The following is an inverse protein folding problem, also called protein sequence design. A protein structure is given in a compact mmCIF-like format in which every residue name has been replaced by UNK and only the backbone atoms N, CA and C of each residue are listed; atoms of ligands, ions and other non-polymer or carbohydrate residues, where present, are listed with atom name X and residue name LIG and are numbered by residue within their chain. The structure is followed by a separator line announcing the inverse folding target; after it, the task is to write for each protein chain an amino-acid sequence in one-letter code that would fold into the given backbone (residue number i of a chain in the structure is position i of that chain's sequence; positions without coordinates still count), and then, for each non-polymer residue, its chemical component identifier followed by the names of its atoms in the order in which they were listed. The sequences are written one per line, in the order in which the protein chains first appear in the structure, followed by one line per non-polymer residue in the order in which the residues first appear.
data_IF_273668063233
#
_entry.id   IF_273668063233
#
_cell.length_a   1.000
_cell.length_b   1.000
_cell.length_c   1.000
_cell.angle_alpha   90.00
_cell.angle_beta   90.00
_cell.angle_gamma   90.00
#
_symmetry.space_group_name_H-M   'P 1'
#
loop_
_entity.id
_entity.type
_entity.pdbx_description
1 polymer ?
#
# COMPACT_ATOMS: atom_id res chain seq x y z
N UNK A 1 -1.56 -36.00 25.45
CA UNK A 1 -2.58 -35.67 24.04
C UNK A 1 -1.38 -36.02 22.95
N UNK A 2 -1.85 -36.54 22.52
CA UNK A 2 -0.10 -37.58 20.92
C UNK A 2 -0.91 -36.50 20.06
N UNK A 3 0.42 -35.70 19.57
CA UNK A 3 0.54 -35.21 18.21
C UNK A 3 1.02 -35.79 17.43
N UNK A 4 1.16 -35.85 16.08
CA UNK A 4 2.21 -36.53 15.46
C UNK A 4 3.11 -35.20 14.29
N UNK A 5 4.06 -34.54 14.94
CA UNK A 5 4.65 -33.53 14.61
C UNK A 5 6.35 -33.83 14.83
N UNK A 6 7.20 -33.15 13.90
CA UNK A 6 8.68 -33.13 13.55
C UNK A 6 8.83 -31.42 14.33
N UNK A 7 10.29 -31.71 14.60
CA UNK A 7 10.48 -30.64 15.52
C UNK A 7 11.44 -29.78 14.16
N UNK A 8 11.22 -28.67 13.74
CA UNK A 8 11.42 -27.70 13.11
C UNK A 8 13.20 -27.45 14.05
N UNK A 9 14.41 -27.54 13.57
CA UNK A 9 15.72 -26.57 13.80
C UNK A 9 15.88 -25.66 12.59
N UNK A 10 16.19 -24.56 13.00
CA UNK A 10 16.60 -23.84 12.32
C UNK A 10 18.35 -23.54 12.27
N UNK A 11 18.95 -22.94 11.77
CA UNK A 11 20.75 -22.38 11.57
C UNK A 11 20.22 -20.98 11.83
N UNK A 12 20.79 -20.48 12.52
CA UNK A 12 20.96 -18.72 12.47
C UNK A 12 22.45 -18.58 12.97
N UNK A 13 22.74 -17.46 11.88
CA UNK A 13 24.17 -16.98 11.90
C UNK A 13 24.00 -15.59 12.16
N UNK A 14 24.60 -15.47 13.66
CA UNK A 14 24.55 -14.17 13.98
C UNK A 14 25.97 -13.38 13.68
N UNK A 15 25.64 -12.14 12.56
CA UNK A 15 26.68 -11.43 12.46
C UNK A 15 27.49 -10.35 13.10
N UNK A 16 27.62 -10.57 13.88
CA UNK A 16 28.51 -8.87 14.78
C UNK A 16 29.31 -8.35 13.82
N UNK A 17 29.13 -7.13 13.47
CA UNK A 17 29.43 -5.76 12.93
C UNK A 17 30.13 -4.44 13.59
N UNK A 18 31.65 -4.34 13.04
CA UNK A 18 32.06 -3.52 13.92
C UNK A 18 31.24 -1.80 14.29
N UNK A 19 31.54 -1.67 15.29
CA UNK A 19 30.86 -0.29 15.61
C UNK A 19 30.81 0.99 14.73
N UNK A 20 32.04 1.10 14.04
CA UNK A 20 32.65 2.03 13.60
C UNK A 20 32.44 1.82 12.01
N UNK A 21 32.37 0.71 11.70
CA UNK A 21 31.94 0.55 10.19
C UNK A 21 30.95 -0.33 9.94
N UNK A 22 29.98 -0.88 9.65
CA UNK A 22 29.20 -1.62 9.56
C UNK A 22 29.15 -2.45 8.52
N UNK A 23 29.83 -2.63 7.86
CA UNK A 23 30.48 -3.27 6.24
C UNK A 23 30.92 -4.56 6.85
N UNK A 24 32.20 -4.30 7.84
CA UNK A 24 33.13 -4.93 8.31
C UNK A 24 32.21 -6.40 9.18
N UNK A 25 32.79 -7.05 9.27
CA UNK A 25 32.17 -8.77 9.99
C UNK A 25 33.14 -8.74 10.61
N UNK A 26 33.04 -8.88 12.31
CA UNK A 26 34.11 -9.26 13.17
C UNK A 26 33.85 -10.83 13.42
N UNK A 27 32.94 -11.02 13.79
CA UNK A 27 32.27 -12.63 14.19
C UNK A 27 31.70 -13.24 13.76
N UNK A 28 31.34 -14.58 13.55
CA UNK A 28 29.84 -14.78 12.97
C UNK A 28 29.92 -15.83 13.62
N UNK A 29 28.49 -15.65 14.61
CA UNK A 29 27.79 -17.55 15.33
C UNK A 29 27.40 -17.79 14.89
N UNK A 30 27.38 -18.96 14.66
CA UNK A 30 26.14 -20.06 14.28
C UNK A 30 25.87 -21.19 15.04
N UNK A 31 24.43 -21.33 15.31
CA UNK A 31 23.95 -22.06 16.34
C UNK A 31 22.75 -22.70 15.78
N UNK A 32 22.28 -23.87 15.81
CA UNK A 32 21.08 -24.52 15.72
C UNK A 32 19.95 -24.39 16.66
N UNK A 33 19.20 -23.61 16.11
CA UNK A 33 18.06 -23.25 18.08
C UNK A 33 16.43 -24.22 17.44
N UNK A 34 16.51 -24.63 18.15
CA UNK A 34 15.11 -25.63 18.08
C UNK A 34 13.45 -24.46 17.82
N UNK A 35 13.12 -24.19 16.87
CA UNK A 35 12.03 -23.26 16.37
C UNK A 35 10.70 -23.47 16.52
N UNK A 36 10.16 -25.11 17.10
CA UNK A 36 8.69 -25.41 17.12
C UNK A 36 8.83 -26.76 16.70
N UNK A 37 7.25 -27.41 16.76
CA UNK A 37 7.12 -28.90 16.09
C UNK A 37 6.11 -28.25 15.14
N UNK A 38 6.43 -28.59 14.11
CA UNK A 38 5.43 -28.63 12.62
C UNK A 38 4.68 -30.30 12.81
N UNK A 39 3.19 -29.47 12.75
CA UNK A 39 1.98 -31.04 12.23
C UNK A 39 2.69 -31.61 11.42
N UNK A 40 3.18 -32.62 11.51
CA UNK A 40 3.22 -33.41 9.74
C UNK A 40 1.65 -34.27 9.39
N UNK A 41 1.86 -34.26 8.67
CA UNK A 41 0.78 -35.07 7.43
C UNK A 41 0.97 -36.61 7.07
N UNK A 42 0.06 -37.62 7.64
CA UNK A 42 -0.28 -38.61 6.89
C UNK A 42 -0.40 -39.26 5.91
N UNK A 43 0.05 -40.31 5.60
CA UNK A 43 0.03 -40.95 4.08
C UNK A 43 -1.89 -40.48 3.45
N UNK A 44 -2.76 -40.75 4.75
CA UNK A 44 -3.96 -40.48 4.20
C UNK A 44 -4.62 -39.02 4.15
N UNK A 45 -3.27 -37.64 3.80
CA UNK A 45 -3.60 -36.54 3.70
C UNK A 45 -4.41 -35.87 5.33
N UNK A 46 -4.30 -36.25 6.16
CA UNK A 46 -4.60 -35.84 7.50
C UNK A 46 -3.63 -35.55 8.41
N UNK A 47 -3.79 -34.77 9.72
CA UNK A 47 -3.09 -34.66 10.62
C UNK A 47 -3.65 -35.46 11.89
N UNK A 48 -2.62 -35.71 12.85
CA UNK A 48 -2.82 -36.22 14.35
C UNK A 48 -2.52 -35.16 15.39
N UNK A 49 -3.58 -33.94 15.71
CA UNK A 49 -3.59 -33.03 16.81
C UNK A 49 -4.09 -33.60 18.00
N UNK A 50 -3.60 -33.37 19.50
CA UNK A 50 -4.06 -33.40 20.49
C UNK A 50 -4.66 -35.09 20.21
N UNK A 51 -4.34 -35.99 19.62
CA UNK A 51 -4.91 -37.33 19.69
C UNK A 51 -6.04 -37.69 18.59
N UNK A 52 -6.57 -36.18 18.11
CA UNK A 52 -7.58 -36.65 16.58
C UNK A 52 -6.98 -36.41 16.02
N UNK A 53 -7.91 -37.06 14.76
CA UNK A 53 -7.58 -36.88 13.43
C UNK A 53 -8.20 -36.05 13.00
N UNK A 54 -7.56 -34.94 11.75
CA UNK A 54 -8.23 -33.71 11.45
C UNK A 54 -7.68 -33.86 10.15
N UNK A 55 -8.48 -32.73 8.97
CA UNK A 55 -8.20 -32.57 7.64
C UNK A 55 -8.59 -31.01 7.56
N UNK A 56 -7.21 -30.41 6.69
CA UNK A 56 -7.63 -29.05 6.64
C UNK A 56 -8.57 -29.17 5.19
N UNK A 57 -9.25 -28.22 5.20
CA UNK A 57 -10.94 -28.26 4.22
C UNK A 57 -10.00 -26.61 3.59
N UNK A 58 -10.51 -26.71 2.41
CA UNK A 58 -10.50 -25.22 1.43
C UNK A 58 -11.48 -24.56 1.95
N UNK A 59 -11.46 -23.15 2.09
CA UNK A 59 -12.22 -21.96 2.33
C UNK A 59 -12.57 -20.79 1.00
N UNK A 60 -13.61 -20.70 0.71
CA UNK A 60 -13.09 -19.73 -0.20
C UNK A 60 -13.31 -18.40 0.51
N UNK A 61 -12.74 -17.95 -0.49
CA UNK A 61 -12.25 -16.38 -0.47
C UNK A 61 -12.41 -15.28 -1.13
N UNK A 62 -12.43 -14.24 -1.51
CA UNK A 62 -12.32 -13.28 -2.34
C UNK A 62 -10.97 -13.33 -2.79
N UNK A 63 -10.85 -13.64 -4.65
CA UNK A 63 -9.57 -13.12 -5.43
C UNK A 63 -9.20 -12.07 -5.19
N UNK A 64 -7.61 -11.92 -4.68
CA UNK A 64 -7.29 -10.25 -4.59
C UNK A 64 -7.32 -9.93 -6.55
N UNK A 65 -7.36 -8.18 -6.25
CA UNK A 65 -7.52 -7.61 -7.11
C UNK A 65 -8.30 -6.63 -6.91
N UNK A 66 -9.00 -5.17 -8.02
CA UNK A 66 -9.00 -4.32 -7.78
C UNK A 66 -10.67 -4.37 -7.73
N UNK A 67 -11.66 -3.72 -7.34
CA UNK A 67 -12.92 -4.39 -7.90
C UNK A 67 -13.66 -2.67 -6.96
N UNK A 68 -14.66 -2.39 -8.44
CA UNK A 68 -15.40 -0.78 -8.15
C UNK A 68 -16.42 -1.43 -8.21
N UNK A 69 -17.43 -0.71 -7.42
CA UNK A 69 -18.74 -0.40 -6.97
C UNK A 69 -19.50 0.91 -6.56
N UNK A 70 -20.73 1.34 -7.02
CA UNK A 70 -21.07 2.45 -6.39
C UNK A 70 -22.26 2.38 -5.74
N UNK A 71 -22.74 3.19 -5.04
CA UNK A 71 -23.71 3.74 -4.28
C UNK A 71 -24.42 4.49 -4.54
N UNK A 72 -25.52 4.99 -3.67
CA UNK A 72 -26.31 6.23 -4.06
C UNK A 72 -26.70 7.04 -2.27
N UNK A 73 -26.18 8.20 -2.30
CA UNK A 73 -26.32 8.60 -1.37
C UNK A 73 -28.04 8.71 -1.08
N UNK A 74 -29.11 9.17 0.19
CA UNK A 74 -30.32 9.32 0.11
C UNK A 74 -30.39 11.06 -0.61
N UNK A 75 -29.77 11.86 -0.78
CA UNK A 75 -30.18 13.17 -1.64
C UNK A 75 -30.00 12.63 -3.37
N UNK A 76 -29.75 11.59 -3.38
CA UNK A 76 -29.61 11.31 -5.21
C UNK A 76 -27.82 11.27 -5.41
N UNK A 77 -27.16 11.99 -4.80
CA UNK A 77 -25.52 11.94 -5.34
C UNK A 77 -24.89 9.98 -5.22
N UNK A 78 -24.57 9.83 -6.66
CA UNK A 78 -23.89 8.80 -6.63
C UNK A 78 -22.44 9.04 -5.80
N UNK A 79 -22.14 7.81 -5.07
CA UNK A 79 -20.54 7.54 -4.45
C UNK A 79 -20.01 6.27 -5.15
N UNK A 80 -18.81 6.53 -5.48
CA UNK A 80 -18.14 5.66 -5.73
C UNK A 80 -16.89 5.12 -4.54
N UNK A 81 -16.69 3.37 -4.98
CA UNK A 81 -16.06 3.23 -4.38
C UNK A 81 -15.24 2.29 -5.76
N UNK A 82 -13.83 2.32 -4.56
CA UNK A 82 -12.51 1.35 -5.35
C UNK A 82 -12.22 0.34 -3.91
N UNK A 83 -12.30 -1.04 -4.27
CA UNK A 83 -11.70 -1.34 -2.92
C UNK A 83 -10.53 -2.26 -3.61
N UNK A 84 -9.30 -2.32 -3.02
CA UNK A 84 -8.55 -3.23 -3.44
C UNK A 84 -8.06 -4.31 -2.43
N UNK A 85 -8.13 -5.60 -2.48
CA UNK A 85 -8.18 -6.61 -1.55
C UNK A 85 -6.39 -7.45 -2.35
N UNK A 86 -5.81 -7.22 -1.31
CA UNK A 86 -4.34 -7.86 -1.78
C UNK A 86 -4.27 -9.18 -1.34
N UNK A 87 -3.31 -9.90 -1.81
CA UNK A 87 -3.48 -11.47 -1.92
C UNK A 87 -3.44 -11.69 -0.31
N UNK A 88 -2.54 -10.51 0.18
CA UNK A 88 -2.39 -10.66 1.76
C UNK A 88 -1.55 -9.66 2.38
N UNK A 89 -2.64 -8.98 3.30
CA UNK A 89 -2.12 -7.97 4.39
C UNK A 89 -3.93 -7.44 3.86
N UNK A 90 -3.75 -6.35 4.20
CA UNK A 90 -5.27 -5.03 4.83
C UNK A 90 -5.31 -4.70 3.59
N UNK A 91 -6.98 -4.64 3.45
CA UNK A 91 -7.72 -3.94 2.54
C UNK A 91 -7.96 -3.01 2.17
N UNK A 92 -7.79 -1.49 1.00
CA UNK A 92 -7.88 -0.28 1.02
C UNK A 92 -8.96 -0.60 0.02
N UNK A 93 -10.26 0.51 0.93
CA UNK A 93 -11.38 1.11 0.14
C UNK A 93 -10.92 2.60 0.13
N UNK A 94 -10.81 2.94 -1.52
CA UNK A 94 -11.36 4.52 -2.18
C UNK A 94 -12.80 4.47 -2.08
N UNK A 95 -12.94 5.60 -1.49
CA UNK A 95 -14.85 6.15 -1.58
C UNK A 95 -14.71 7.62 -1.80
N UNK A 96 -15.67 7.82 -2.44
CA UNK A 96 -16.04 9.59 -3.17
C UNK A 96 -17.40 9.98 -1.70
N UNK A 97 -17.07 11.20 -0.97
CA UNK A 97 -18.11 11.73 -0.82
C UNK A 97 -19.37 12.77 -1.48
N UNK A 98 -20.30 12.85 -0.79
CA UNK A 98 -21.25 14.27 -1.65
C UNK A 98 -20.35 15.40 -2.36
N UNK A 99 -19.25 15.68 -1.86
CA UNK A 99 -18.26 16.63 -2.43
C UNK A 99 -17.19 16.15 -3.62
N UNK A 100 -17.26 14.82 -4.17
CA UNK A 100 -16.56 14.45 -4.69
C UNK A 100 -15.28 14.43 -3.98
N UNK A 101 -14.97 14.28 -2.84
CA UNK A 101 -13.53 14.40 -2.40
C UNK A 101 -13.18 12.38 -2.02
N UNK A 102 -12.08 12.16 -2.75
CA UNK A 102 -11.90 10.87 -2.22
C UNK A 102 -11.13 10.56 -0.67
N UNK A 103 -11.57 9.54 0.04
CA UNK A 103 -10.92 9.75 1.07
C UNK A 103 -10.52 7.92 1.15
N UNK A 104 -9.82 7.17 1.79
CA UNK A 104 -8.88 5.91 1.60
C UNK A 104 -9.50 5.91 3.29
N UNK A 105 -9.72 4.12 3.44
CA UNK A 105 -10.56 3.67 4.66
C UNK A 105 -9.47 2.48 4.95
N UNK A 106 -8.56 1.87 5.59
CA UNK A 106 -7.19 0.65 5.78
C UNK A 106 -8.32 -0.46 6.81
N UNK A 107 -8.75 -1.55 6.74
CA UNK A 107 -9.16 -2.14 7.46
C UNK A 107 -10.45 -1.63 8.09
N UNK A 108 -11.42 -1.35 7.12
CA UNK A 108 -12.50 -0.80 7.63
C UNK A 108 -12.69 0.01 8.86
N UNK A 109 -11.55 0.86 9.06
CA UNK A 109 -11.05 2.23 10.50
C UNK A 109 -11.56 3.13 9.83
N UNK A 110 -11.10 4.60 10.55
CA UNK A 110 -11.50 5.71 10.09
C UNK A 110 -10.82 5.81 9.05
N UNK A 111 -11.65 6.66 7.88
CA UNK A 111 -11.39 7.35 6.83
C UNK A 111 -10.42 8.50 6.96
N UNK A 112 -9.91 8.70 6.17
CA UNK A 112 -9.01 10.08 5.86
C UNK A 112 -8.52 10.19 4.52
N UNK A 113 -8.18 11.41 3.98
CA UNK A 113 -8.36 11.93 3.02
C UNK A 113 -6.96 11.21 2.15
N UNK A 114 -7.45 10.80 0.76
CA UNK A 114 -6.91 10.04 -0.14
C UNK A 114 -5.40 9.79 -0.31
N UNK A 115 -5.35 11.70 -0.30
CA UNK A 115 -3.90 12.23 -0.61
C UNK A 115 -2.91 12.41 0.36
N UNK A 116 -3.24 12.24 1.41
CA UNK A 116 -2.11 11.46 2.24
C UNK A 116 -1.72 10.46 2.43
N UNK A 117 -2.41 9.51 2.12
CA UNK A 117 -1.95 7.83 1.71
C UNK A 117 -1.49 7.86 0.76
N UNK A 118 -1.58 8.84 -0.88
CA UNK A 118 -0.71 9.46 -1.50
C UNK A 118 0.54 9.32 -1.29
N UNK A 119 0.34 10.33 -0.48
CA UNK A 119 1.59 10.78 -0.26
C UNK A 119 2.43 10.31 0.57
N UNK A 120 1.75 9.08 1.70
CA UNK A 120 2.87 8.13 2.38
C UNK A 120 3.98 7.13 1.47
N UNK A 121 2.65 6.92 0.29
CA UNK A 121 3.64 5.72 -0.64
C UNK A 121 3.95 6.36 -1.48
N UNK A 122 4.75 7.54 -1.86
CA UNK A 122 5.88 8.61 -2.53
C UNK A 122 4.60 9.19 -3.42
N UNK A 123 3.88 9.94 -3.35
CA UNK A 123 3.46 10.87 -4.29
C UNK A 123 3.80 12.17 -3.22
N UNK A 124 5.16 12.71 -3.50
CA UNK A 124 5.49 13.95 -2.63
C UNK A 124 4.65 14.72 -2.63
N UNK A 125 4.52 15.28 -4.27
CA UNK A 125 4.31 16.78 -4.43
C UNK A 125 3.17 16.81 -4.95
N UNK A 126 2.54 17.70 -5.42
CA UNK A 126 0.62 17.96 -5.57
C UNK A 126 0.40 17.55 -6.96
N UNK A 127 1.67 18.00 -8.02
CA UNK A 127 1.69 17.59 -9.36
C UNK A 127 1.88 16.47 -9.62
N UNK A 128 2.77 15.79 -8.66
CA UNK A 128 2.71 14.07 -9.13
C UNK A 128 1.02 13.58 -8.91
N UNK A 129 0.72 13.93 -7.78
CA UNK A 129 -1.13 13.57 -7.59
C UNK A 129 -1.77 13.97 -8.60
N UNK A 130 -1.70 15.61 -9.13
CA UNK A 130 -2.61 15.76 -9.89
C UNK A 130 -1.94 15.07 -11.39
N UNK A 131 -1.26 14.65 -11.43
CA UNK A 131 -0.69 13.89 -13.34
C UNK A 131 -1.50 12.53 -13.07
N UNK A 132 -1.04 11.97 -11.54
CA UNK A 132 -1.69 10.61 -11.71
C UNK A 132 -2.79 10.57 -11.57
N UNK A 133 -3.85 11.65 -11.71
CA UNK A 133 -5.35 12.01 -11.36
C UNK A 133 -5.56 11.88 -13.23
N UNK A 134 -4.88 12.56 -13.73
CA UNK A 134 -4.45 13.24 -15.45
C UNK A 134 -5.48 14.50 -15.27
N UNK A 135 -5.47 14.75 -14.29
CA UNK A 135 -6.05 16.32 -14.24
C UNK A 135 -5.34 17.31 -14.68
N UNK A 136 -3.72 17.31 -15.01
CA UNK A 136 -2.99 18.49 -15.76
C UNK A 136 -2.78 18.35 -16.67
N UNK A 137 -2.14 19.71 -17.67
CA UNK A 137 -2.11 19.76 -18.97
C UNK A 137 -1.01 20.62 -19.29
N UNK A 138 0.15 20.03 -20.12
CA UNK A 138 1.06 21.24 -20.17
C UNK A 138 0.32 22.14 -21.16
N UNK A 139 1.01 23.32 -21.70
CA UNK A 139 0.58 24.48 -22.51
C UNK A 139 1.53 25.26 -23.04
N UNK A 140 1.63 25.44 -23.94
CA UNK A 140 2.79 26.34 -24.35
C UNK A 140 2.67 28.17 -23.94
N UNK A 141 3.45 28.56 -23.32
CA UNK A 141 3.45 29.82 -23.30
C UNK A 141 2.65 31.04 -24.33
N UNK A 142 2.94 30.48 -25.69
CA UNK A 142 2.13 31.14 -26.70
C UNK A 142 0.74 31.00 -27.01
N UNK A 143 0.32 30.43 -26.25
CA UNK A 143 -1.27 29.66 -26.23
C UNK A 143 -2.19 30.69 -25.67
N UNK A 144 -2.05 31.69 -25.29
CA UNK A 144 -2.46 32.83 -24.04
C UNK A 144 -4.00 32.27 -24.00
N UNK A 145 -4.90 32.14 -24.72
CA UNK A 145 -6.22 31.75 -24.65
C UNK A 145 -6.62 30.73 -23.72
N UNK A 146 -6.09 29.48 -23.78
CA UNK A 146 -6.38 27.93 -23.18
C UNK A 146 -5.43 28.54 -21.53
N UNK A 147 -5.16 29.31 -21.44
CA UNK A 147 -4.20 29.66 -20.21
C UNK A 147 -4.75 30.62 -19.48
N UNK A 148 -5.16 31.38 -19.54
CA UNK A 148 -6.46 32.32 -18.76
C UNK A 148 -7.19 31.37 -17.87
N UNK A 149 -7.87 31.33 -16.71
CA UNK A 149 -8.76 31.35 -15.58
C UNK A 149 -7.77 29.95 -15.46
N UNK A 150 -7.11 29.41 -15.37
CA UNK A 150 -6.04 27.97 -14.99
C UNK A 150 -5.80 28.08 -13.82
N UNK A 151 -5.44 27.15 -12.98
CA UNK A 151 -4.89 26.80 -11.54
C UNK A 151 -3.61 26.63 -12.22
N UNK A 152 -2.28 27.30 -12.02
CA UNK A 152 -0.82 27.12 -11.94
C UNK A 152 -0.57 26.20 -10.72
N UNK A 153 -0.09 25.01 -11.16
CA UNK A 153 0.25 24.11 -10.12
C UNK A 153 1.64 23.60 -9.98
N UNK A 154 2.64 24.50 -10.88
CA UNK A 154 3.83 24.51 -10.73
C UNK A 154 4.90 26.09 -10.90
N UNK A 155 5.65 26.23 -10.15
CA UNK A 155 6.47 27.90 -9.99
C UNK A 155 6.56 28.03 -11.56
N UNK A 156 6.35 29.01 -12.49
CA UNK A 156 6.93 29.60 -13.35
C UNK A 156 7.82 30.55 -13.01
N UNK A 157 9.51 30.23 -13.67
CA UNK A 157 10.51 30.61 -13.16
C UNK A 157 11.12 30.61 -14.87
N UNK A 158 11.39 32.05 -14.49
CA UNK A 158 12.49 33.13 -15.71
C UNK A 158 13.95 31.64 -15.97
N UNK A 159 13.80 31.20 -17.10
CA UNK A 159 15.12 30.08 -17.52
C UNK A 159 16.31 31.22 -17.62
N UNK A 160 16.32 32.61 -17.77
CA UNK A 160 17.31 33.48 -18.10
C UNK A 160 17.84 33.78 -16.61
N UNK A 161 16.84 34.43 -15.60
CA UNK A 161 17.77 35.22 -14.10
C UNK A 161 17.09 34.55 -13.06
N UNK A 162 16.43 33.07 -12.98
CA UNK A 162 16.02 32.47 -12.21
C UNK A 162 15.01 33.23 -11.23
N UNK A 163 14.23 34.05 -11.33
CA UNK A 163 13.36 34.82 -10.73
C UNK A 163 12.00 33.72 -10.95
N UNK A 164 11.22 33.82 -9.58
CA UNK A 164 9.52 33.22 -9.69
C UNK A 164 9.00 34.18 -10.52
N UNK A 165 8.16 34.34 -11.93
CA UNK A 165 7.10 34.78 -12.24
C UNK A 165 6.21 35.02 -11.87
N UNK A 166 5.76 34.00 -11.96
CA UNK A 166 4.52 33.31 -10.97
C UNK A 166 4.42 32.38 -9.93
N UNK A 167 3.88 32.59 -8.79
CA UNK A 167 3.82 31.12 -7.87
C UNK A 167 2.93 30.25 -8.06
N UNK A 168 2.98 29.35 -7.88
CA UNK A 168 2.21 27.83 -7.61
C UNK A 168 0.44 27.92 -6.80
N UNK A 169 -0.11 27.61 -7.46
CA UNK A 169 -1.65 27.75 -6.83
C UNK A 169 -2.31 29.27 -7.32
N UNK A 170 -1.48 29.96 -7.93
CA UNK A 170 -2.12 31.04 -8.67
C UNK A 170 -3.47 31.05 -9.61
N UNK A 171 -4.02 31.81 -9.79
CA UNK A 171 -4.93 31.43 -10.78
C UNK A 171 -5.10 33.02 -12.21
#
# INVERSE_FOLDING_TARGET
RISYNIPLKVKFILHITDENDRSKYVQDIEQDVFFGNIPYMTEAGTFIINGAERVIVSQLQRSPGVFFDHSFHPNGTKIFLARIIPFRGSWVDFTTDIYDCIYAIIDRRRKFPASILLRAIGFSLNIDIFSAFGLTKTFKLSDTKNILDKLIVDDIIDSSTGEVLVEKNTI
#
